data_IF_685902920521
#
_entry.id   IF_685902920521
#
_cell.length_a   1.000
_cell.length_b   1.000
_cell.length_c   1.000
_cell.angle_alpha   90.00
_cell.angle_beta   90.00
_cell.angle_gamma   90.00
#
_symmetry.space_group_name_H-M   'P 1'
#
loop_
_entity.id
_entity.type
_entity.pdbx_description
1 polymer ?
#
# COMPACT_ATOMS: atom_id res chain seq x y z
N UNK A 1 9.89 26.22 30.69
CA UNK A 1 10.08 25.84 29.71
C UNK A 1 10.38 23.80 29.54
N UNK A 2 10.66 23.02 28.68
CA UNK A 2 10.48 21.78 28.05
C UNK A 2 11.61 21.44 27.29
N UNK A 3 12.26 20.55 28.05
CA UNK A 3 13.15 19.68 27.07
C UNK A 3 12.83 19.10 25.96
N UNK A 4 13.41 19.33 25.04
CA UNK A 4 12.73 18.66 23.58
C UNK A 4 14.04 18.06 22.35
N UNK A 5 13.96 16.40 22.32
CA UNK A 5 14.99 15.75 21.66
C UNK A 5 14.59 16.48 20.01
N UNK A 6 15.80 16.62 19.22
CA UNK A 6 15.45 16.78 18.48
C UNK A 6 16.10 15.82 17.18
N UNK A 7 16.51 14.49 17.69
CA UNK A 7 16.76 13.61 17.06
C UNK A 7 16.02 12.85 17.82
N UNK A 8 15.37 11.93 17.25
CA UNK A 8 14.34 10.19 17.40
C UNK A 8 15.70 8.85 16.99
N UNK A 9 15.67 8.23 18.19
CA UNK A 9 16.45 7.00 17.71
C UNK A 9 15.38 6.03 16.34
N UNK A 10 15.78 5.24 15.86
CA UNK A 10 15.35 5.06 14.19
C UNK A 10 15.14 3.45 15.17
N UNK A 11 13.77 3.02 14.49
CA UNK A 11 13.21 1.66 15.32
C UNK A 11 14.34 0.56 14.48
N UNK A 12 14.36 -0.69 15.06
CA UNK A 12 15.02 -1.43 14.45
C UNK A 12 15.21 -1.93 12.75
N UNK A 13 13.57 -2.07 12.79
CA UNK A 13 12.90 -2.25 11.23
C UNK A 13 13.59 -1.22 10.14
N UNK A 14 13.41 -0.28 10.24
CA UNK A 14 14.14 0.88 9.45
C UNK A 14 15.56 0.79 9.07
N UNK A 15 16.28 0.54 10.48
CA UNK A 15 17.81 0.24 10.49
C UNK A 15 18.03 -1.03 9.24
N UNK A 16 17.15 -1.95 9.67
CA UNK A 16 17.22 -3.49 8.77
C UNK A 16 16.67 -2.60 6.92
N UNK A 17 15.95 -2.51 7.16
CA UNK A 17 15.48 -1.96 5.63
C UNK A 17 16.45 -0.88 4.49
N UNK A 18 17.32 -0.05 5.58
CA UNK A 18 18.56 0.96 5.33
C UNK A 18 19.89 -0.16 4.67
N UNK A 19 20.09 -1.27 5.82
CA UNK A 19 21.27 -2.50 5.50
C UNK A 19 20.82 -2.91 4.26
N UNK A 20 20.16 -3.59 4.34
CA UNK A 20 19.71 -4.69 3.04
C UNK A 20 18.45 -3.84 2.06
N UNK A 21 18.61 -2.83 2.10
CA UNK A 21 17.72 -1.97 0.73
C UNK A 21 18.31 -2.72 -0.59
N UNK A 22 19.52 -3.72 -0.86
CA UNK A 22 19.76 -3.32 -2.17
C UNK A 22 19.35 -5.16 -2.30
N UNK A 23 19.79 -5.84 -1.28
CA UNK A 23 18.79 -7.40 -1.27
C UNK A 23 17.39 -7.22 -1.38
N UNK A 24 16.64 -6.87 -0.81
CA UNK A 24 15.27 -6.57 -0.66
C UNK A 24 14.46 -5.97 -2.23
N UNK A 25 15.35 -4.93 -2.86
CA UNK A 25 15.20 -4.87 -4.21
C UNK A 25 15.17 -5.74 -4.99
N UNK A 26 16.26 -6.33 -5.08
CA UNK A 26 16.46 -7.60 -5.91
C UNK A 26 15.45 -8.64 -5.32
N UNK A 27 15.64 -8.81 -4.31
CA UNK A 27 13.96 -10.01 -3.99
C UNK A 27 12.83 -9.60 -4.33
N UNK A 28 12.28 -8.19 -4.23
CA UNK A 28 10.95 -8.14 -4.74
C UNK A 28 11.04 -8.15 -6.27
N UNK A 29 11.75 -7.48 -7.14
CA UNK A 29 11.69 -7.89 -8.46
C UNK A 29 12.03 -9.39 -8.94
N UNK A 30 12.76 -10.09 -8.69
CA UNK A 30 12.94 -11.41 -9.42
C UNK A 30 11.60 -12.29 -8.41
N UNK A 31 11.13 -12.10 -7.06
CA UNK A 31 9.66 -12.65 -7.01
C UNK A 31 8.32 -11.96 -7.85
N UNK A 32 8.43 -10.78 -8.06
CA UNK A 32 7.44 -10.08 -8.87
C UNK A 32 7.07 -10.81 -9.92
N UNK A 33 8.26 -11.06 -10.95
CA UNK A 33 8.70 -11.70 -12.03
C UNK A 33 8.37 -13.20 -12.19
N UNK A 34 8.78 -14.19 -10.95
CA UNK A 34 8.50 -15.37 -10.36
C UNK A 34 6.79 -15.54 -10.61
N UNK A 35 6.11 -14.42 -9.33
CA UNK A 35 4.48 -14.07 -9.27
C UNK A 35 3.81 -14.65 -10.79
N UNK A 36 4.47 -13.53 -11.30
CA UNK A 36 3.92 -13.28 -13.50
C UNK A 36 4.09 -14.68 -13.72
N UNK A 37 5.39 -15.63 -13.53
CA UNK A 37 5.80 -16.85 -14.47
C UNK A 37 4.76 -17.95 -13.76
N UNK A 38 4.63 -18.17 -12.58
CA UNK A 38 3.61 -18.91 -12.06
C UNK A 38 1.75 -18.69 -12.40
N UNK A 39 1.52 -17.07 -12.65
CA UNK A 39 0.60 -16.84 -13.04
C UNK A 39 -0.02 -17.27 -14.33
N UNK A 40 0.94 -16.67 -15.40
CA UNK A 40 0.85 -17.28 -16.80
C UNK A 40 0.91 -18.90 -17.21
N UNK A 41 1.50 -19.68 -16.18
CA UNK A 41 2.07 -21.03 -16.42
C UNK A 41 0.87 -22.07 -15.73
N UNK A 42 -0.39 -21.58 -15.41
CA UNK A 42 -0.93 -22.08 -14.30
C UNK A 42 -2.20 -22.40 -15.56
N UNK A 43 -2.05 -23.91 -15.80
CA UNK A 43 -2.76 -24.74 -16.41
C UNK A 43 -4.60 -24.90 -15.73
N UNK A 44 -4.88 -24.31 -14.51
CA UNK A 44 -6.05 -24.32 -13.81
C UNK A 44 -6.45 -23.01 -13.85
N UNK A 45 -5.85 -21.59 -14.33
CA UNK A 45 -6.13 -20.13 -14.60
C UNK A 45 -6.78 -20.27 -16.11
N UNK A 46 -5.71 -20.62 -16.93
CA UNK A 46 -5.67 -20.84 -17.74
C UNK A 46 -6.94 -21.45 -19.02
N UNK A 47 -7.09 -22.50 -18.15
CA UNK A 47 -8.30 -23.26 -18.57
C UNK A 47 -9.61 -23.56 -17.66
N UNK A 48 -9.87 -22.21 -16.83
CA UNK A 48 -10.63 -22.00 -15.62
C UNK A 48 -11.81 -21.89 -16.42
N UNK A 49 -12.78 -22.76 -16.28
CA UNK A 49 -14.13 -22.46 -16.92
C UNK A 49 -14.73 -20.97 -16.81
N UNK A 50 -15.32 -20.58 -17.67
CA UNK A 50 -15.78 -19.13 -17.08
C UNK A 50 -16.99 -19.49 -17.63
N UNK A 51 -18.17 -18.85 -16.65
CA UNK A 51 -19.32 -18.47 -16.71
C UNK A 51 -20.32 -17.68 -17.83
N UNK A 52 -21.27 -17.93 -18.31
CA UNK A 52 -21.91 -16.41 -18.72
C UNK A 52 -23.40 -16.01 -17.54
N UNK A 53 -22.64 -14.29 -17.97
CA UNK A 53 -23.48 -14.14 -16.68
C UNK A 53 -24.48 -12.44 -17.83
N UNK A 54 -25.58 -12.09 -17.18
CA UNK A 54 -26.19 -11.28 -17.70
C UNK A 54 -25.17 -9.78 -17.65
N UNK A 55 -25.67 -9.23 -18.88
CA UNK A 55 -24.89 -7.68 -18.92
C UNK A 55 -25.88 -6.97 -19.12
N UNK A 56 -25.50 -5.50 -19.24
CA UNK A 56 -26.24 -4.39 -19.87
C UNK A 56 -25.78 -4.32 -21.18
N UNK A 57 -26.92 -4.41 -22.29
CA UNK A 57 -26.59 -4.58 -23.76
C UNK A 57 -26.11 -3.17 -23.92
N UNK A 58 -26.38 -1.70 -23.38
CA UNK A 58 -25.71 -0.66 -23.61
C UNK A 58 -24.30 -0.46 -23.67
N UNK A 59 -24.15 -1.22 -22.32
CA UNK A 59 -22.30 -0.59 -21.64
C UNK A 59 -21.15 -1.67 -21.10
N UNK A 60 -21.81 -2.20 -21.60
CA UNK A 60 -21.50 -4.30 -21.45
C UNK A 60 -20.82 -5.05 -20.08
N UNK A 61 -21.42 -3.98 -19.19
CA UNK A 61 -21.23 -4.41 -17.40
C UNK A 61 -22.25 -5.29 -17.03
N UNK A 62 -21.23 -6.13 -16.49
CA UNK A 62 -22.01 -7.40 -15.56
C UNK A 62 -22.13 -6.95 -14.10
N UNK A 63 -22.33 -5.54 -14.07
CA UNK A 63 -23.53 -4.85 -12.94
C UNK A 63 -24.86 -4.28 -12.93
N UNK A 64 -25.77 -5.63 -13.56
CA UNK A 64 -27.17 -5.75 -13.42
C UNK A 64 -28.27 -5.57 -12.34
N UNK A 65 -29.32 -5.20 -12.23
CA UNK A 65 -30.38 -5.48 -11.43
C UNK A 65 -31.41 -5.75 -12.14
N UNK A 66 -32.31 -6.91 -11.91
CA UNK A 66 -33.91 -7.27 -11.85
C UNK A 66 -34.52 -6.35 -11.49
N UNK A 67 -35.48 -6.22 -12.10
CA UNK A 67 -36.86 -5.53 -11.17
C UNK A 67 -37.69 -6.19 -10.88
N UNK A 68 -38.46 -6.76 -10.34
CA UNK A 68 -39.49 -7.51 -10.18
C UNK A 68 -41.00 -6.87 -10.85
N UNK A 69 -40.70 -5.44 -10.14
CA UNK A 69 -42.00 -4.56 -10.10
C UNK A 69 -42.40 -4.14 -11.99
N UNK A 70 -41.32 -4.11 -12.64
CA UNK A 70 -41.37 -3.55 -13.87
C UNK A 70 -41.20 -4.93 -14.66
N UNK A 71 -40.59 -6.21 -14.52
CA UNK A 71 -39.98 -7.11 -15.44
C UNK A 71 -38.91 -6.97 -16.45
N UNK A 72 -38.16 -5.88 -15.43
CA UNK A 72 -36.89 -5.41 -16.41
C UNK A 72 -35.56 -5.78 -15.89
N UNK A 73 -34.61 -5.70 -16.32
CA UNK A 73 -33.90 -5.16 -15.76
C UNK A 73 -32.75 -3.93 -16.00
N UNK A 74 -32.39 -3.23 -14.78
CA UNK A 74 -31.91 -1.90 -14.80
C UNK A 74 -30.09 -2.02 -14.94
N UNK A 75 -29.30 -1.21 -15.92
CA UNK A 75 -27.82 -1.09 -15.87
C UNK A 75 -27.20 -0.28 -14.15
N UNK A 76 -26.26 -1.16 -13.81
CA UNK A 76 -26.16 -0.25 -12.36
C UNK A 76 -24.38 0.57 -12.44
N UNK A 77 -24.11 0.05 -14.00
CA UNK A 77 -22.89 0.74 -13.71
C UNK A 77 -22.59 2.27 -13.66
N UNK A 78 -21.28 2.45 -12.90
CA UNK A 78 -20.98 3.54 -12.66
C UNK A 78 -19.47 3.97 -12.77
N UNK A 79 -18.79 5.20 -13.20
CA UNK A 79 -17.55 5.53 -13.60
C UNK A 79 -17.28 6.66 -12.52
N UNK A 80 -16.18 6.59 -11.32
CA UNK A 80 -16.14 7.24 -10.48
C UNK A 80 -14.34 8.01 -10.54
N UNK A 81 -14.33 9.09 -10.64
CA UNK A 81 -12.66 9.94 -10.39
C UNK A 81 -12.60 10.47 -9.22
N UNK A 82 -12.03 10.01 -8.34
CA UNK A 82 -11.48 10.62 -7.34
C UNK A 82 -12.62 10.51 -6.05
N UNK A 83 -13.28 9.37 -5.93
CA UNK A 83 -14.72 9.07 -4.90
C UNK A 83 -15.54 9.55 -5.74
N UNK A 84 -16.04 10.77 -6.71
CA UNK A 84 -16.81 10.95 -7.18
C UNK A 84 -17.55 10.37 -8.37
N UNK A 85 -18.91 10.02 -8.42
CA UNK A 85 -19.77 9.63 -9.68
C UNK A 85 -19.83 10.72 -10.76
N UNK A 86 -19.03 10.11 -12.32
CA UNK A 86 -18.54 10.88 -13.30
C UNK A 86 -19.85 10.39 -14.05
N UNK A 87 -20.17 9.34 -14.55
CA UNK A 87 -21.10 8.80 -15.28
C UNK A 87 -21.53 7.65 -14.82
N UNK A 88 -23.30 7.44 -14.83
CA UNK A 88 -24.16 6.14 -14.68
C UNK A 88 -24.72 5.94 -16.09
N UNK A 89 -24.92 4.75 -16.36
CA UNK A 89 -25.62 3.97 -17.07
C UNK A 89 -27.10 4.61 -16.88
N UNK A 90 -27.44 3.89 -16.34
CA UNK A 90 -28.99 3.67 -15.73
C UNK A 90 -29.93 3.01 -16.94
N UNK A 91 -29.44 2.40 -17.76
CA UNK A 91 -30.62 2.19 -18.93
C UNK A 91 -31.41 1.00 -18.01
N UNK A 92 -32.73 1.06 -18.75
CA UNK A 92 -33.45 -0.04 -18.53
C UNK A 92 -33.72 -0.67 -19.82
N UNK A 93 -34.11 -2.60 -19.44
CA UNK A 93 -34.01 -2.91 -20.09
C UNK A 93 -34.53 -4.41 -20.29
N UNK A 94 -35.45 -5.12 -21.31
CA UNK A 94 -36.07 -6.34 -21.09
C UNK A 94 -35.28 -7.46 -21.02
N UNK A 95 -34.30 -7.89 -22.09
CA UNK A 95 -33.59 -8.90 -22.09
C UNK A 95 -32.30 -8.36 -22.36
N UNK A 96 -31.43 -9.20 -20.99
CA UNK A 96 -29.96 -8.60 -20.53
C UNK A 96 -29.09 -9.67 -22.02
N UNK A 97 -28.01 -8.71 -22.63
CA UNK A 97 -26.99 -9.56 -22.46
C UNK A 97 -26.44 -10.35 -22.11
N UNK A 98 -25.44 -11.67 -22.37
CA UNK A 98 -25.02 -12.92 -21.43
C UNK A 98 -23.81 -12.40 -22.53
N UNK A 99 -22.95 -12.61 -21.39
CA UNK A 99 -21.34 -12.15 -21.20
C UNK A 99 -20.51 -13.08 -21.02
N UNK A 100 -19.52 -13.62 -21.28
CA UNK A 100 -18.21 -14.49 -21.19
C UNK A 100 -17.85 -13.96 -19.96
N UNK A 101 -18.16 -13.71 -18.95
CA UNK A 101 -17.38 -13.62 -17.67
C UNK A 101 -17.54 -14.09 -16.43
N UNK A 102 -16.75 -14.41 -15.43
CA UNK A 102 -16.83 -15.54 -14.52
C UNK A 102 -17.91 -14.88 -13.22
N UNK A 103 -18.38 -15.92 -12.93
CA UNK A 103 -19.66 -15.29 -11.74
C UNK A 103 -19.06 -15.24 -10.39
N UNK A 104 -19.45 -14.13 -9.54
CA UNK A 104 -19.22 -13.89 -8.01
C UNK A 104 -18.34 -15.47 -7.55
N UNK A 105 -18.37 -16.72 -7.80
CA UNK A 105 -18.01 -17.24 -6.98
C UNK A 105 -16.80 -18.33 -7.98
N UNK A 106 -17.03 -17.98 -9.06
CA UNK A 106 -15.88 -17.95 -9.98
C UNK A 106 -15.09 -17.38 -9.49
N UNK A 107 -15.17 -15.96 -9.52
CA UNK A 107 -13.80 -14.92 -8.91
C UNK A 107 -13.52 -14.70 -8.02
N UNK A 108 -14.26 -15.67 -6.63
CA UNK A 108 -13.51 -16.37 -5.29
C UNK A 108 -12.80 -16.99 -5.53
N UNK A 109 -12.85 -18.04 -6.66
CA UNK A 109 -12.04 -19.69 -6.65
C UNK A 109 -10.82 -19.15 -7.78
N UNK A 110 -11.15 -18.13 -8.57
CA UNK A 110 -9.39 -17.61 -9.13
C UNK A 110 -8.78 -17.06 -8.34
N UNK A 111 -9.61 -15.91 -7.63
CA UNK A 111 -8.49 -15.24 -6.32
C UNK A 111 -7.98 -16.25 -5.46
N UNK A 112 -8.42 -17.43 -5.13
CA UNK A 112 -7.99 -18.54 -4.08
C UNK A 112 -6.54 -19.17 -4.65
N UNK A 113 -6.82 -19.82 -5.91
CA UNK A 113 -5.76 -20.14 -6.59
C UNK A 113 -4.43 -19.13 -7.49
N UNK A 114 -4.94 -18.04 -7.13
CA UNK A 114 -3.72 -17.10 -7.64
C UNK A 114 -2.62 -16.60 -6.27
N UNK A 115 -4.00 -16.54 -5.39
CA UNK A 115 -3.60 -16.04 -3.70
C UNK A 115 -2.63 -17.31 -3.45
N UNK A 116 -2.76 -18.93 -3.50
CA UNK A 116 -2.05 -19.89 -3.51
C UNK A 116 -0.32 -19.83 -4.34
N UNK A 117 -0.73 -18.94 -5.40
CA UNK A 117 -0.40 -19.48 -6.38
C UNK A 117 1.51 -17.71 -6.24
N UNK A 118 0.57 -16.88 -5.60
CA UNK A 118 1.40 -15.96 -5.14
C UNK A 118 2.14 -15.91 -3.28
N UNK A 119 1.54 -17.44 -2.60
CA UNK A 119 2.16 -17.34 -1.02
C UNK A 119 3.19 -18.54 -1.59
N UNK A 120 3.29 -19.02 -2.77
CA UNK A 120 4.30 -19.88 -3.17
C UNK A 120 5.88 -18.77 -3.55
N UNK A 121 5.13 -17.86 -3.95
CA UNK A 121 6.37 -16.90 -4.48
C UNK A 121 6.66 -16.13 -3.02
N UNK A 122 6.14 -15.98 -2.41
CA UNK A 122 6.30 -14.99 -1.36
C UNK A 122 6.97 -16.09 -0.05
N UNK A 123 6.96 -17.61 0.02
CA UNK A 123 8.33 -18.29 0.24
C UNK A 123 8.89 -18.65 0.19
N UNK A 124 9.15 -18.82 -1.31
CA UNK A 124 10.72 -18.96 -2.05
C UNK A 124 11.57 -17.82 -1.94
N UNK A 125 10.86 -16.55 -2.27
CA UNK A 125 11.61 -15.46 -1.45
C UNK A 125 11.47 -14.57 -0.53
N UNK A 126 11.40 -15.70 0.73
CA UNK A 126 11.53 -15.46 2.00
C UNK A 126 12.56 -14.16 2.73
N UNK A 127 12.20 -13.15 3.49
CA UNK A 127 12.97 -12.39 4.16
C UNK A 127 13.96 -12.82 5.18
N UNK A 128 13.76 -14.45 5.87
CA UNK A 128 14.00 -14.55 7.19
C UNK A 128 15.77 -14.44 6.65
N UNK A 129 16.33 -15.31 5.97
CA UNK A 129 17.80 -15.24 5.80
C UNK A 129 18.09 -14.05 5.62
N UNK A 130 18.11 -12.79 4.46
CA UNK A 130 18.34 -11.37 5.18
C UNK A 130 18.33 -11.10 6.43
N UNK A 131 17.17 -11.25 6.89
CA UNK A 131 16.97 -10.72 8.40
C UNK A 131 18.17 -11.50 9.33
N UNK A 132 18.54 -12.51 9.08
CA UNK A 132 19.62 -13.41 10.36
C UNK A 132 20.63 -12.95 9.59
N UNK A 133 21.15 -12.23 8.54
CA UNK A 133 22.26 -11.16 8.33
C UNK A 133 22.66 -10.63 8.76
N UNK A 134 21.62 -9.26 8.13
CA UNK A 134 21.40 -8.01 9.03
C UNK A 134 21.32 -8.07 10.41
N UNK A 135 20.05 -8.79 10.62
CA UNK A 135 19.54 -8.40 12.08
C UNK A 135 20.67 -8.10 13.00
N UNK A 136 21.61 -8.71 13.24
CA UNK A 136 22.69 -8.23 14.47
C UNK A 136 23.46 -6.95 14.55
N UNK A 137 23.43 -6.80 12.74
CA UNK A 137 24.26 -5.32 12.63
C UNK A 137 22.84 -4.16 12.85
N UNK A 138 21.60 -4.32 12.54
CA UNK A 138 20.34 -3.21 12.92
C UNK A 138 20.54 -3.25 14.13
N UNK A 139 20.22 -4.40 14.97
CA UNK A 139 20.37 -4.33 16.67
C UNK A 139 21.46 -3.42 16.95
N UNK A 140 23.13 -3.53 16.64
CA UNK A 140 23.99 -3.05 17.60
C UNK A 140 23.70 -1.45 17.00
N UNK A 141 23.23 -1.16 15.57
CA UNK A 141 23.00 0.27 14.92
C UNK A 141 21.85 1.25 16.01
N UNK A 142 20.77 0.14 16.93
CA UNK A 142 19.79 0.56 17.07
C UNK A 142 20.92 0.72 18.66
N UNK A 143 21.41 -0.10 18.91
CA UNK A 143 21.81 0.51 20.29
C UNK A 143 22.57 1.81 20.60
N UNK A 144 23.46 1.56 19.48
CA UNK A 144 23.99 3.19 19.47
C UNK A 144 23.03 4.31 18.97
N UNK A 145 22.23 4.66 18.57
CA UNK A 145 20.99 5.55 18.18
C UNK A 145 20.43 5.87 19.78
N UNK A 146 19.97 4.56 20.48
CA UNK A 146 19.36 4.73 21.69
C UNK A 146 20.35 5.57 22.73
N UNK A 147 21.99 5.09 22.98
CA UNK A 147 22.50 5.55 23.31
C UNK A 147 22.97 6.95 23.63
N UNK A 148 22.56 7.26 22.31
CA UNK A 148 23.04 9.24 21.66
C UNK A 148 21.67 9.73 22.30
N UNK A 149 20.16 9.14 22.25
CA UNK A 149 19.60 9.98 22.49
C UNK A 149 19.45 9.71 23.95
N UNK A 150 19.92 8.75 25.04
CA UNK A 150 20.09 9.20 26.54
C UNK A 150 21.08 9.91 26.88
N UNK A 151 21.78 10.02 26.72
CA UNK A 151 23.17 11.14 26.15
C UNK A 151 22.82 11.98 25.89
N UNK A 152 21.49 12.68 26.23
CA UNK A 152 20.74 14.50 25.67
C UNK A 152 21.86 15.18 24.93
N UNK A 153 22.37 14.59 24.17
CA UNK A 153 23.68 15.38 23.08
C UNK A 153 22.72 16.03 22.03
N UNK A 154 21.37 15.67 21.57
CA UNK A 154 20.78 16.41 20.09
C UNK A 154 19.68 16.70 21.03
N UNK A 155 19.13 17.63 22.57
CA UNK A 155 18.60 18.24 23.11
C UNK A 155 18.52 19.84 23.11
N UNK A 156 17.47 20.25 23.01
CA UNK A 156 17.42 21.70 23.64
C UNK A 156 16.07 22.00 24.62
N UNK A 157 16.34 23.48 24.73
CA UNK A 157 15.01 23.56 25.68
C UNK A 157 13.97 24.45 24.96
N UNK A 158 12.98 24.26 24.42
CA UNK A 158 11.62 25.33 24.06
C UNK A 158 10.70 25.82 25.38
N UNK A 159 9.76 26.70 24.83
CA UNK A 159 8.65 27.22 25.81
C UNK A 159 7.66 26.52 24.62
N UNK A 160 6.70 26.07 25.91
CA UNK A 160 5.27 25.41 25.70
C UNK A 160 5.54 25.28 24.23
N UNK A 161 4.86 26.53 23.79
CA UNK A 161 4.18 27.19 22.60
C UNK A 161 5.33 26.45 21.27
N UNK A 162 6.28 26.87 21.64
CA UNK A 162 7.42 25.84 20.58
C UNK A 162 7.74 24.23 20.46
N UNK A 163 7.53 24.27 21.50
CA UNK A 163 7.39 22.38 21.64
C UNK A 163 6.56 22.12 20.83
N UNK A 164 5.24 22.31 21.52
CA UNK A 164 4.03 22.49 20.49
C UNK A 164 4.05 22.30 19.28
N UNK A 165 4.49 23.94 18.32
CA UNK A 165 4.42 23.54 17.01
C UNK A 165 5.78 22.80 16.26
N UNK A 166 6.52 22.06 17.20
CA UNK A 166 7.45 21.33 16.65
C UNK A 166 6.43 19.56 16.54
N UNK A 167 6.24 19.42 18.04
CA UNK A 167 5.72 17.98 17.94
C UNK A 167 4.25 17.78 17.31
N UNK A 168 3.72 18.95 17.58
CA UNK A 168 2.20 18.79 16.51
C UNK A 168 1.69 19.33 15.13
N UNK A 169 2.74 20.42 15.39
CA UNK A 169 2.50 20.56 13.67
C UNK A 169 3.67 20.95 13.03
N UNK A 170 4.89 20.21 13.04
CA UNK A 170 5.76 19.80 12.35
C UNK A 170 6.55 20.69 12.05
N UNK A 171 6.68 22.18 12.99
CA UNK A 171 6.94 23.69 12.94
C UNK A 171 8.28 24.44 13.54
N UNK A 172 9.69 24.62 13.08
CA UNK A 172 10.47 25.57 13.60
C UNK A 172 10.44 26.43 13.06
N UNK A 173 11.06 27.29 14.12
CA UNK A 173 11.62 29.01 14.01
C UNK A 173 12.74 28.78 13.30
N UNK A 174 12.67 29.45 11.93
CA UNK A 174 13.71 29.52 11.05
C UNK A 174 14.25 31.24 11.44
N UNK A 175 15.55 32.05 11.82
CA UNK A 175 15.77 33.30 12.26
C UNK A 175 15.81 33.27 10.51
N UNK A 176 16.44 33.15 10.05
CA UNK A 176 17.42 33.34 8.63
C UNK A 176 15.94 33.86 7.44
N UNK A 177 14.53 32.78 7.53
CA UNK A 177 13.43 33.71 6.84
C UNK A 177 12.28 34.56 8.04
N UNK A 178 13.21 34.45 8.80
CA UNK A 178 11.66 34.97 9.97
C UNK A 178 10.64 34.39 10.20
N UNK A 179 10.38 33.50 10.09
CA UNK A 179 8.95 32.73 10.11
C UNK A 179 8.95 30.96 10.32
N UNK A 180 8.03 30.29 10.06
CA UNK A 180 7.95 29.20 10.85
C UNK A 180 8.49 28.20 9.56
N UNK A 181 9.36 27.50 9.38
CA UNK A 181 9.52 26.61 8.38
C UNK A 181 9.12 24.65 8.90
N UNK A 182 8.94 23.74 7.69
CA UNK A 182 8.90 22.48 8.24
C UNK A 182 10.24 21.94 8.95
N UNK A 183 10.15 21.19 10.05
CA UNK A 183 11.09 20.62 10.76
C UNK A 183 11.95 19.77 9.59
N UNK A 184 11.24 19.19 8.40
CA UNK A 184 12.27 18.36 7.53
C UNK A 184 13.35 19.56 6.39
N UNK A 185 12.28 20.59 6.32
CA UNK A 185 13.29 21.76 5.21
C UNK A 185 14.37 22.02 6.42
N UNK A 186 14.06 22.09 8.05
CA UNK A 186 14.93 22.50 8.95
C UNK A 186 16.32 21.38 9.04
N UNK A 187 15.75 20.23 8.81
CA UNK A 187 16.78 18.92 9.35
C UNK A 187 17.69 18.44 7.58
N UNK A 188 17.14 18.42 6.70
CA UNK A 188 17.89 18.68 5.35
C UNK A 188 19.20 19.79 5.05
N UNK A 189 18.87 21.01 6.22
CA UNK A 189 19.51 21.69 5.92
C UNK A 189 20.73 21.45 7.17
N UNK A 190 20.45 21.28 7.92
CA UNK A 190 21.36 20.92 9.14
C UNK A 190 22.09 19.41 9.60
N UNK A 191 21.58 18.69 8.65
CA UNK A 191 21.94 16.92 8.40
C UNK A 191 23.27 16.76 7.51
#
# INVERSE_FOLDING_TARGET
MVLQHLRHPRTIDVIFNQLASPELEKNAVERDAYIKELLENSDELNHFPIGEREGCPKCESTNVRFRKTRNEWDGLSKKSRGGRVVWRCGNSFETPLMLREPTPEQKRQISAISGALKKQAYEKYNTLAIRESYGKEAALESIKDTERYLSFKDTTTYCKKCAYLMDVKGLIYCPEKKGYISIYEWRAKNS
#
